data_IF_691144830834
#
_entry.id   IF_691144830834
#
_cell.length_a   1.000
_cell.length_b   1.000
_cell.length_c   1.000
_cell.angle_alpha   90.00
_cell.angle_beta   90.00
_cell.angle_gamma   90.00
#
_symmetry.space_group_name_H-M   'P 1'
#
loop_
_entity.id
_entity.type
_entity.pdbx_description
1 polymer ?
#
# COMPACT_ATOMS: atom_id res chain seq x y z
N UNK A 1 17.88 24.21 -7.32
CA UNK A 1 18.28 23.01 -7.41
C UNK A 1 19.67 22.97 -6.86
N UNK A 2 19.72 22.92 -5.97
CA UNK A 2 20.92 22.34 -5.00
C UNK A 2 21.93 20.79 -5.75
N UNK A 3 22.88 21.01 -5.64
CA UNK A 3 23.88 19.78 -6.27
C UNK A 3 23.06 18.11 -5.52
N UNK A 4 22.65 17.93 -4.04
CA UNK A 4 22.22 16.84 -3.77
C UNK A 4 20.55 16.73 -4.62
N UNK A 5 20.02 18.06 -4.68
CA UNK A 5 18.59 17.61 -5.17
C UNK A 5 19.09 17.09 -6.49
N UNK A 6 20.07 17.25 -7.50
CA UNK A 6 19.81 16.57 -8.67
C UNK A 6 20.65 15.20 -8.52
N UNK A 7 21.65 15.00 -7.39
CA UNK A 7 22.08 13.84 -7.16
C UNK A 7 20.64 13.00 -6.80
N UNK A 8 19.58 13.06 -6.13
CA UNK A 8 18.53 13.17 -5.34
C UNK A 8 17.30 12.44 -7.33
N UNK A 9 17.53 13.18 -7.35
CA UNK A 9 16.65 13.25 -8.98
C UNK A 9 17.14 12.66 -10.35
N UNK A 10 18.23 12.25 -9.76
CA UNK A 10 19.08 11.61 -11.16
C UNK A 10 18.81 9.68 -10.41
N UNK A 11 18.47 9.70 -9.35
CA UNK A 11 18.09 8.28 -8.86
C UNK A 11 16.15 8.05 -8.92
N UNK A 12 15.26 8.95 -8.33
CA UNK A 12 14.00 9.16 -8.60
C UNK A 12 14.00 10.52 -10.08
N UNK A 13 13.92 9.49 -10.78
CA UNK A 13 13.64 10.48 -11.97
C UNK A 13 12.10 10.87 -12.04
N UNK A 14 11.13 9.80 -11.81
CA UNK A 14 10.12 9.85 -11.50
C UNK A 14 9.09 10.06 -10.57
N UNK A 15 9.72 11.03 -9.60
CA UNK A 15 9.23 11.92 -8.21
C UNK A 15 9.04 13.60 -9.13
N UNK A 16 9.79 13.69 -9.77
CA UNK A 16 9.55 15.03 -10.26
C UNK A 16 8.06 15.21 -11.24
N UNK A 17 7.52 16.05 -10.56
CA UNK A 17 5.81 16.62 -11.25
C UNK A 17 5.88 17.45 -12.55
N UNK A 18 5.39 16.72 -13.45
CA UNK A 18 5.14 17.15 -14.80
C UNK A 18 4.68 18.57 -14.80
N UNK A 19 3.42 19.11 -13.43
CA UNK A 19 3.18 20.47 -13.58
C UNK A 19 4.11 21.06 -12.56
N UNK A 20 4.73 22.12 -13.40
CA UNK A 20 5.64 23.20 -13.34
C UNK A 20 5.75 23.67 -11.78
N UNK A 21 4.13 24.06 -11.31
CA UNK A 21 4.09 24.79 -10.19
C UNK A 21 4.25 24.18 -8.64
N UNK A 22 3.64 22.43 -9.16
CA UNK A 22 3.69 21.08 -8.21
C UNK A 22 5.05 21.25 -8.20
N UNK A 23 6.02 20.80 -8.93
CA UNK A 23 7.06 20.45 -9.20
C UNK A 23 8.14 21.58 -7.93
N UNK A 24 7.74 23.20 -8.66
CA UNK A 24 8.62 23.83 -7.95
C UNK A 24 8.32 23.97 -6.26
N UNK A 25 7.03 24.10 -5.78
CA UNK A 25 6.87 23.64 -4.29
C UNK A 25 7.29 22.26 -3.72
N UNK A 26 7.44 21.23 -5.07
CA UNK A 26 7.82 20.03 -3.77
C UNK A 26 9.46 20.03 -3.96
N UNK A 27 9.73 20.73 -4.75
CA UNK A 27 11.82 21.12 -4.82
C UNK A 27 11.92 21.49 -3.75
N UNK A 28 10.87 22.80 -3.30
CA UNK A 28 10.96 23.84 -2.09
C UNK A 28 11.49 23.12 -1.17
N UNK A 29 10.63 22.02 -1.18
CA UNK A 29 10.52 21.22 0.46
C UNK A 29 11.26 20.39 0.36
N UNK A 30 11.80 19.28 -0.65
CA UNK A 30 12.80 18.61 -0.79
C UNK A 30 14.54 19.35 -0.18
N UNK A 31 15.01 20.50 -1.36
CA UNK A 31 15.73 21.46 -0.63
C UNK A 31 16.10 21.95 0.98
N UNK A 32 14.58 21.81 1.64
CA UNK A 32 14.84 21.84 3.58
C UNK A 32 14.94 20.89 3.98
N UNK A 33 14.78 19.76 3.49
CA UNK A 33 14.93 18.35 3.69
C UNK A 33 16.22 17.74 3.54
N UNK A 34 16.99 17.82 2.39
CA UNK A 34 17.97 17.06 1.80
C UNK A 34 19.22 17.19 2.18
N UNK A 35 19.45 18.83 3.09
CA UNK A 35 20.41 18.38 3.44
C UNK A 35 20.41 18.75 5.11
N UNK A 36 19.73 18.44 5.74
CA UNK A 36 19.69 18.26 7.19
C UNK A 36 20.50 16.89 7.43
N UNK A 37 20.86 17.04 8.44
CA UNK A 37 21.29 15.12 9.08
C UNK A 37 19.84 14.39 9.82
N UNK A 38 19.97 12.94 10.24
CA UNK A 38 19.19 12.42 10.00
C UNK A 38 18.48 12.63 11.98
N UNK A 39 19.32 13.50 12.52
CA UNK A 39 18.96 13.70 14.37
C UNK A 39 18.13 15.23 13.75
N UNK A 40 19.09 16.07 12.84
CA UNK A 40 17.61 17.06 12.62
C UNK A 40 16.59 16.87 11.83
N UNK A 41 16.44 15.80 11.34
CA UNK A 41 15.13 15.85 10.54
C UNK A 41 14.07 14.96 11.34
N UNK A 42 15.01 14.45 12.31
CA UNK A 42 13.90 13.91 13.39
C UNK A 42 13.37 14.94 14.49
N UNK A 43 14.01 15.64 14.64
CA UNK A 43 13.97 16.35 15.20
C UNK A 43 12.96 17.59 14.73
N UNK A 44 12.87 17.86 13.51
CA UNK A 44 12.13 18.79 12.65
C UNK A 44 10.54 17.45 12.48
N UNK A 45 10.67 16.55 12.43
CA UNK A 45 9.83 15.40 12.33
C UNK A 45 8.67 15.40 13.01
N UNK A 46 9.22 15.70 14.39
CA UNK A 46 8.57 15.08 15.63
C UNK A 46 7.81 16.33 16.22
N UNK A 47 8.06 17.53 15.63
CA UNK A 47 7.49 19.05 15.86
C UNK A 47 5.98 18.91 14.98
N UNK A 48 5.43 18.26 14.45
CA UNK A 48 4.30 17.45 13.35
C UNK A 48 3.22 16.73 14.39
N UNK A 49 3.87 16.20 15.41
CA UNK A 49 3.53 14.96 16.41
C UNK A 49 2.33 16.06 17.46
N UNK A 50 3.09 16.96 17.42
CA UNK A 50 2.58 18.04 18.53
C UNK A 50 1.12 18.62 17.87
N UNK A 51 1.37 19.02 16.31
CA UNK A 51 0.37 20.38 15.66
C UNK A 51 -0.56 18.85 15.24
N UNK A 52 -0.19 17.51 15.14
CA UNK A 52 -1.50 16.71 14.59
C UNK A 52 -2.56 16.39 15.99
N UNK A 53 -1.90 16.51 16.99
CA UNK A 53 -2.48 16.09 18.64
C UNK A 53 -3.43 17.05 18.92
N UNK A 54 -3.08 18.41 18.41
CA UNK A 54 -4.38 19.47 18.50
C UNK A 54 -5.72 18.51 17.92
N UNK A 55 -5.34 18.28 15.96
CA UNK A 55 -7.00 18.42 14.97
C UNK A 55 -7.15 17.20 15.90
N UNK A 56 -6.44 16.18 16.75
CA UNK A 56 -7.57 14.87 17.16
C UNK A 56 -8.48 15.41 17.64
N UNK A 57 -9.36 16.45 18.14
CA UNK A 57 -10.11 16.89 18.63
C UNK A 57 -11.16 17.13 17.99
N UNK A 58 -11.32 17.96 16.87
CA UNK A 58 -12.05 18.54 15.33
C UNK A 58 -12.67 17.37 14.80
N UNK A 59 -13.62 17.98 14.08
CA UNK A 59 -13.82 17.39 12.26
C UNK A 59 -12.24 17.28 11.49
N UNK A 60 -12.10 16.76 9.96
CA UNK A 60 -11.60 17.17 9.74
C UNK A 60 -11.76 17.97 8.85
N UNK A 61 -11.20 19.01 8.46
CA UNK A 61 -11.52 20.66 7.34
C UNK A 61 -10.06 20.00 6.32
N UNK A 62 -10.40 21.41 5.68
CA UNK A 62 -9.60 21.20 4.49
C UNK A 62 -7.97 21.75 4.81
N UNK A 63 -8.43 22.48 6.16
CA UNK A 63 -6.80 23.33 6.19
C UNK A 63 -6.20 22.19 7.34
N UNK A 64 -6.96 21.41 7.98
CA UNK A 64 -5.92 19.95 8.62
C UNK A 64 -5.30 18.68 6.88
N UNK A 65 -6.37 18.22 6.12
CA UNK A 65 -6.05 17.83 4.97
C UNK A 65 -5.22 18.62 4.46
N UNK A 66 -4.93 19.61 3.84
CA UNK A 66 -3.76 20.05 3.47
C UNK A 66 -2.66 19.76 4.25
N UNK A 67 -2.08 20.19 5.62
CA UNK A 67 -1.44 19.88 6.48
C UNK A 67 -0.92 18.62 5.73
N UNK A 68 -2.15 17.35 6.57
CA UNK A 68 -2.01 16.11 6.49
C UNK A 68 -0.76 15.61 5.40
N UNK A 69 -1.63 16.34 4.01
CA UNK A 69 -0.56 15.94 2.76
C UNK A 69 0.64 16.61 2.94
N UNK A 70 0.84 17.79 2.90
CA UNK A 70 1.97 18.27 3.20
C UNK A 70 2.79 17.47 4.11
N UNK A 71 2.64 16.66 5.49
CA UNK A 71 3.58 16.10 6.11
C UNK A 71 3.72 14.37 5.42
N UNK A 72 2.67 14.04 4.83
CA UNK A 72 3.08 12.45 4.11
C UNK A 72 3.96 12.87 2.92
N UNK A 73 4.15 13.86 2.11
CA UNK A 73 5.17 14.42 1.16
C UNK A 73 6.45 14.44 1.32
N UNK A 74 6.35 15.30 3.05
CA UNK A 74 8.13 15.30 3.84
C UNK A 74 8.03 14.22 4.22
N UNK A 75 7.24 13.09 4.56
CA UNK A 75 7.82 11.26 5.03
C UNK A 75 8.49 11.05 3.66
N UNK A 76 7.51 11.23 2.33
CA UNK A 76 8.13 10.46 1.74
C UNK A 76 9.17 10.91 1.07
N UNK A 77 9.78 11.82 1.16
CA UNK A 77 11.19 12.54 0.74
C UNK A 77 12.26 12.27 1.80
N UNK A 78 11.61 11.90 2.91
CA UNK A 78 12.58 11.39 4.16
C UNK A 78 13.11 9.86 3.81
N UNK A 79 12.13 9.58 3.67
CA UNK A 79 11.69 7.83 3.10
C UNK A 79 12.82 7.63 1.50
N UNK A 80 12.85 8.22 0.82
CA UNK A 80 14.10 8.22 -0.63
C UNK A 80 15.16 8.96 0.45
N UNK A 81 15.77 9.64 1.04
CA UNK A 81 16.85 9.81 1.58
C UNK A 81 17.03 8.50 2.38
N UNK A 82 16.16 8.01 3.05
CA UNK A 82 17.03 7.32 4.13
C UNK A 82 17.09 6.20 3.38
N UNK A 83 16.89 6.13 2.26
CA UNK A 83 16.53 4.54 1.28
C UNK A 83 18.02 4.64 0.62
N UNK A 84 18.02 6.25 -0.10
CA UNK A 84 19.88 6.14 -0.36
C UNK A 84 20.80 6.51 0.44
N UNK A 85 20.76 6.47 1.47
CA UNK A 85 21.84 6.32 2.97
C UNK A 85 21.68 4.50 3.01
N UNK A 86 20.27 4.01 2.81
CA UNK A 86 20.72 2.66 2.95
C UNK A 86 21.53 1.69 2.45
N UNK A 87 21.15 1.83 0.53
CA UNK A 87 21.86 1.51 -0.39
C UNK A 87 23.32 1.44 -0.18
N UNK A 88 24.01 3.51 0.12
CA UNK A 88 24.93 3.36 0.26
C UNK A 88 26.19 2.81 1.37
N UNK A 89 25.06 2.22 2.58
CA UNK A 89 25.66 1.73 3.74
C UNK A 89 25.90 0.50 3.04
N UNK A 90 25.00 -0.25 2.41
CA UNK A 90 24.79 -1.84 2.15
C UNK A 90 26.24 -1.91 1.14
N UNK A 91 26.71 -1.01 0.31
CA UNK A 91 27.26 -1.22 -0.92
C UNK A 91 28.80 -0.96 -0.25
N UNK A 92 28.72 -0.33 1.12
CA UNK A 92 29.89 -0.32 1.64
C UNK A 92 30.10 -1.35 2.28
N UNK A 93 29.30 -1.96 3.21
CA UNK A 93 29.14 -3.13 3.98
C UNK A 93 29.34 -2.29 5.57
N UNK A 94 28.83 -1.53 5.44
CA UNK A 94 28.72 -0.46 6.96
C UNK A 94 26.97 -0.35 7.76
N UNK A 95 25.97 -0.88 7.00
CA UNK A 95 25.03 -1.05 7.46
C UNK A 95 25.54 -1.69 8.98
N UNK A 96 24.41 -0.84 9.77
CA UNK A 96 24.34 -1.09 11.77
C UNK A 96 22.95 -0.99 11.70
N UNK A 97 22.80 -1.92 12.21
CA UNK A 97 21.15 -2.47 12.36
C UNK A 97 21.01 -1.23 14.03
N UNK A 98 21.85 -1.28 14.81
CA UNK A 98 21.55 -0.63 15.88
C UNK A 98 22.00 0.71 15.76
N UNK A 99 21.58 1.42 14.39
CA UNK A 99 22.34 3.11 14.65
C UNK A 99 20.88 3.65 15.01
N UNK A 100 21.40 4.81 16.37
CA UNK A 100 20.82 5.40 17.31
C UNK A 100 19.63 6.34 16.51
N UNK A 101 20.22 7.27 15.45
CA UNK A 101 19.53 8.51 14.64
C UNK A 101 18.42 7.47 13.80
N UNK A 102 18.93 6.74 13.05
CA UNK A 102 18.20 6.39 12.19
C UNK A 102 16.93 5.37 13.18
N UNK A 103 17.48 4.50 13.88
CA UNK A 103 16.53 3.80 15.03
C UNK A 103 15.42 4.93 15.25
N UNK A 104 15.41 6.26 16.07
CA UNK A 104 14.97 7.36 16.07
C UNK A 104 14.19 8.04 15.21
N UNK A 105 14.53 8.22 14.05
CA UNK A 105 13.76 8.78 13.39
C UNK A 105 12.93 7.48 12.49
N UNK A 106 13.11 6.57 12.49
CA UNK A 106 11.90 5.46 12.07
C UNK A 106 10.97 5.39 13.13
N UNK A 107 11.14 5.22 14.66
CA UNK A 107 9.93 5.11 15.70
C UNK A 107 9.45 7.00 15.06
N UNK A 108 10.10 7.73 15.41
CA UNK A 108 9.26 8.80 14.71
C UNK A 108 8.08 8.97 13.57
N UNK A 109 8.57 8.42 12.67
CA UNK A 109 7.80 8.27 11.29
C UNK A 109 6.82 7.32 11.57
N UNK A 110 7.08 6.18 11.87
CA UNK A 110 5.88 5.51 12.29
C UNK A 110 4.83 6.29 13.03
N UNK A 111 5.15 6.73 14.32
CA UNK A 111 4.31 7.54 15.04
C UNK A 111 3.32 8.63 14.42
N UNK A 112 4.23 9.53 13.64
CA UNK A 112 3.69 10.65 12.39
C UNK A 112 2.44 9.61 11.74
N UNK A 113 2.92 8.82 11.08
CA UNK A 113 2.35 7.87 10.04
C UNK A 113 0.59 7.48 10.72
N UNK A 114 1.03 6.76 12.13
CA UNK A 114 -0.21 6.31 12.85
C UNK A 114 -1.25 6.69 13.24
N UNK A 115 -0.86 8.07 13.72
CA UNK A 115 -1.51 9.62 14.13
C UNK A 115 -2.62 9.98 12.75
N UNK A 116 -1.39 10.35 11.68
CA UNK A 116 -2.18 10.69 10.60
C UNK A 116 -3.41 9.29 10.01
N UNK A 117 -3.26 8.18 10.22
CA UNK A 117 -3.90 6.81 9.91
C UNK A 117 -4.85 6.79 11.02
N UNK A 118 -5.15 7.21 12.24
CA UNK A 118 -5.89 7.14 12.94
C UNK A 118 -6.63 8.63 13.15
N UNK A 119 -6.34 9.57 12.43
CA UNK A 119 -7.46 10.96 12.68
C UNK A 119 -8.07 10.65 11.31
N UNK A 120 -7.58 9.96 10.20
CA UNK A 120 -8.43 9.99 8.92
C UNK A 120 -9.39 9.02 9.09
N UNK A 121 -8.83 7.52 9.91
CA UNK A 121 -10.00 6.94 10.14
C UNK A 121 -11.28 7.10 10.93
N UNK A 122 -11.21 8.06 11.97
CA UNK A 122 -12.13 8.50 13.12
C UNK A 122 -12.71 9.03 12.55
N UNK A 123 -11.94 10.15 11.82
CA UNK A 123 -12.93 11.66 11.86
C UNK A 123 -14.45 11.54 10.98
N UNK A 124 -14.91 12.60 11.25
CA UNK A 124 -16.02 12.89 10.09
C UNK A 124 -15.24 14.07 9.07
N UNK A 125 -15.75 14.05 7.89
CA UNK A 125 -14.63 15.00 7.10
C UNK A 125 -15.87 15.77 6.68
N UNK A 126 -15.31 17.20 7.08
CA UNK A 126 -15.88 18.81 6.46
C UNK A 126 -16.91 18.66 4.97
N UNK A 127 -15.94 17.87 4.09
CA UNK A 127 -16.50 17.75 2.95
C UNK A 127 -16.17 16.63 1.88
N UNK A 128 -16.70 15.70 1.05
CA UNK A 128 -16.38 14.77 0.69
C UNK A 128 -15.15 14.55 -0.40
N UNK A 129 -14.50 13.62 -0.40
CA UNK A 129 -13.31 14.37 -1.06
C UNK A 129 -12.05 15.33 -0.97
N UNK A 130 -12.08 15.76 0.02
CA UNK A 130 -11.83 16.78 0.76
C UNK A 130 -10.34 16.73 -0.06
N UNK A 131 -9.67 15.84 0.26
CA UNK A 131 -7.96 15.42 -0.04
C UNK A 131 -7.72 15.57 -1.98
N UNK A 132 -8.89 15.35 -2.79
CA UNK A 132 -8.53 15.30 -4.25
C UNK A 132 -8.01 16.84 -4.39
N UNK A 133 -8.34 17.87 -4.31
CA UNK A 133 -7.50 18.86 -4.26
C UNK A 133 -6.35 19.31 -4.16
N UNK A 134 -5.77 18.78 -3.07
CA UNK A 134 -4.83 18.78 -2.93
C UNK A 134 -3.45 18.73 -4.17
N UNK A 135 -2.03 19.49 -4.11
CA UNK A 135 -1.36 19.63 -4.47
C UNK A 135 -0.58 18.05 -4.93
N UNK A 136 -0.37 17.85 -3.56
CA UNK A 136 0.23 16.16 -3.49
C UNK A 136 -0.79 15.20 -4.38
N UNK A 137 -2.03 15.07 -4.26
CA UNK A 137 -2.95 13.87 -4.49
C UNK A 137 -2.64 14.74 -6.34
N UNK A 138 -2.53 15.74 -6.55
CA UNK A 138 -2.64 16.06 -8.06
C UNK A 138 -1.04 15.57 -8.62
N UNK A 139 -0.06 15.36 -8.23
CA UNK A 139 1.13 15.18 -8.62
C UNK A 139 1.15 13.60 -9.33
N UNK A 140 1.26 13.75 -10.51
CA UNK A 140 1.74 12.18 -11.79
C UNK A 140 2.51 11.26 -10.84
N UNK A 141 3.50 11.69 -9.67
CA UNK A 141 4.62 11.11 -9.39
C UNK A 141 4.60 9.86 -8.46
N UNK A 142 5.54 9.07 -8.48
CA UNK A 142 5.86 7.57 -7.24
C UNK A 142 5.35 7.93 -6.25
N UNK A 143 5.88 9.68 -6.01
CA UNK A 143 5.28 10.12 -4.20
C UNK A 143 4.14 10.71 -4.64
N UNK A 144 3.37 10.92 -4.97
CA UNK A 144 1.94 11.58 -5.72
C UNK A 144 0.99 10.40 -5.25
N UNK A 145 1.70 8.86 -6.00
CA UNK A 145 0.90 7.91 -5.97
C UNK A 145 0.55 7.29 -4.83
N UNK A 146 1.69 6.92 -3.86
CA UNK A 146 1.89 6.78 -2.84
C UNK A 146 0.80 7.24 -1.76
N UNK A 147 0.92 8.39 -1.73
CA UNK A 147 0.36 9.71 -0.79
C UNK A 147 -1.16 9.34 -1.47
N UNK A 148 -1.99 9.07 -2.92
CA UNK A 148 -3.27 9.45 -3.06
C UNK A 148 -3.56 7.41 -2.50
N UNK A 149 -2.90 5.94 -2.73
CA UNK A 149 -2.77 4.98 -2.27
C UNK A 149 -3.22 5.15 -0.77
N UNK A 150 -2.35 5.45 0.16
CA UNK A 150 -2.46 5.63 1.43
C UNK A 150 -3.82 6.23 1.84
N UNK A 151 -4.23 7.75 0.94
CA UNK A 151 -5.65 8.13 1.91
C UNK A 151 -6.61 7.03 1.39
N UNK A 152 -6.27 6.38 -0.16
CA UNK A 152 -7.15 5.74 -0.49
C UNK A 152 -7.70 3.92 0.64
N UNK A 153 -6.30 3.65 0.86
CA UNK A 153 -6.36 2.44 1.78
C UNK A 153 -6.94 3.10 2.62
N UNK A 154 -6.65 3.54 3.32
CA UNK A 154 -7.46 4.01 5.12
C UNK A 154 -9.20 3.64 5.22
N UNK A 155 -9.31 4.99 4.05
CA UNK A 155 -10.89 4.84 3.56
C UNK A 155 -11.60 3.95 3.45
N UNK A 156 -10.94 3.25 2.63
CA UNK A 156 -11.57 1.65 2.10
C UNK A 156 -11.43 0.38 2.80
N UNK A 157 -10.61 0.53 3.67
CA UNK A 157 -10.39 -0.16 5.41
C UNK A 157 -11.48 -0.06 5.77
N UNK A 158 -11.98 1.46 5.87
CA UNK A 158 -12.92 1.84 7.48
C UNK A 158 -14.77 1.86 6.83
N UNK A 159 -14.35 1.84 5.28
CA UNK A 159 -15.55 1.38 4.56
C UNK A 159 -15.90 -0.12 5.02
N UNK A 160 -15.01 -1.26 4.63
CA UNK A 160 -14.99 -2.31 4.60
C UNK A 160 -15.44 -2.87 6.36
N UNK A 161 -15.02 -2.57 7.12
CA UNK A 161 -15.02 -2.42 8.51
C UNK A 161 -16.66 -1.72 8.96
N UNK A 162 -16.93 -0.58 8.21
CA UNK A 162 -18.53 0.18 8.77
C UNK A 162 -19.16 -1.42 8.08
N UNK A 163 -19.27 -1.86 6.69
CA UNK A 163 -19.87 -2.95 5.71
C UNK A 163 -20.64 -4.08 6.55
N UNK A 164 -19.36 -5.07 7.14
CA UNK A 164 -19.02 -5.79 7.75
C UNK A 164 -19.95 -5.40 9.66
N UNK A 165 -19.87 -3.91 9.68
CA UNK A 165 -20.71 -4.13 11.10
C UNK A 165 -22.22 -4.23 10.44
N UNK A 166 -22.83 -3.52 9.30
CA UNK A 166 -24.36 -3.65 9.04
C UNK A 166 -24.55 -5.34 8.11
N UNK A 167 -23.62 -6.33 8.62
CA UNK A 167 -24.39 -7.72 8.36
C UNK A 167 -23.23 -8.02 7.10
N UNK A 168 -22.65 -7.44 5.95
CA UNK A 168 -22.03 -7.78 5.18
C UNK A 168 -21.00 -9.31 4.83
N UNK A 169 -20.82 -9.97 6.51
CA UNK A 169 -20.22 -10.83 6.16
C UNK A 169 -20.89 -11.93 5.57
N UNK A 170 -22.09 -11.72 6.26
CA UNK A 170 -23.62 -12.71 5.98
C UNK A 170 -24.28 -12.99 4.92
N UNK A 171 -24.21 -11.66 4.24
CA UNK A 171 -24.26 -11.56 2.55
C UNK A 171 -23.21 -12.13 1.80
N UNK A 172 -22.12 -11.66 2.15
CA UNK A 172 -20.45 -12.78 1.35
C UNK A 172 -20.89 -14.24 1.51
N UNK A 173 -21.56 -14.41 2.24
CA UNK A 173 -21.69 -15.90 2.58
C UNK A 173 -22.71 -16.91 1.27
N UNK A 174 -23.75 -15.70 1.54
CA UNK A 174 -24.93 -16.28 1.18
C UNK A 174 -24.58 -15.90 -0.53
N UNK A 175 -23.83 -15.24 -1.26
CA UNK A 175 -23.79 -14.33 -2.35
C UNK A 175 -22.62 -15.49 -2.79
N UNK A 176 -21.86 -16.10 -1.73
CA UNK A 176 -20.76 -16.78 -2.48
C UNK A 176 -20.40 -17.84 -3.80
N UNK A 177 -21.54 -18.85 -3.26
CA UNK A 177 -21.61 -19.70 -4.35
C UNK A 177 -22.60 -19.19 -5.53
N UNK A 178 -23.11 -18.16 -5.89
CA UNK A 178 -23.72 -17.51 -7.01
C UNK A 178 -22.21 -16.55 -7.51
N UNK A 179 -21.24 -15.61 -6.81
CA UNK A 179 -20.81 -14.62 -7.60
C UNK A 179 -19.74 -15.15 -7.05
N UNK A 180 -19.12 -15.91 -6.01
CA UNK A 180 -17.63 -15.96 -5.92
C UNK A 180 -17.35 -17.06 -6.24
N UNK A 181 -17.92 -18.17 -6.18
CA UNK A 181 -16.79 -19.57 -6.27
C UNK A 181 -16.66 -19.94 -7.71
N UNK A 182 -16.88 -19.38 -8.46
CA UNK A 182 -16.31 -19.45 -9.77
C UNK A 182 -15.01 -18.84 -10.12
N UNK A 183 -14.18 -17.99 -9.04
CA UNK A 183 -13.24 -17.55 -9.10
C UNK A 183 -12.56 -18.40 -8.20
N UNK A 184 -12.93 -18.50 -6.85
CA UNK A 184 -12.00 -19.20 -5.84
C UNK A 184 -11.66 -20.88 -6.51
N UNK A 185 -12.92 -21.23 -6.99
CA UNK A 185 -12.34 -22.60 -7.95
C UNK A 185 -11.21 -22.98 -8.89
N UNK A 186 -10.87 -21.85 -9.75
CA UNK A 186 -9.90 -21.32 -10.68
C UNK A 186 -8.66 -20.97 -9.71
N UNK A 187 -8.70 -20.29 -8.56
CA UNK A 187 -7.97 -20.22 -7.65
C UNK A 187 -6.69 -21.63 -7.25
N UNK A 188 -7.89 -22.68 -6.70
CA UNK A 188 -7.83 -23.68 -6.08
C UNK A 188 -7.32 -24.85 -6.95
N UNK A 189 -7.69 -24.66 -8.30
CA UNK A 189 -7.20 -25.69 -9.27
C UNK A 189 -5.63 -25.31 -9.28
N UNK A 190 -5.35 -23.97 -9.81
CA UNK A 190 -4.37 -23.13 -10.01
C UNK A 190 -3.35 -23.56 -8.99
N UNK A 191 -3.26 -23.37 -7.68
CA UNK A 191 -2.52 -23.90 -6.51
C UNK A 191 -2.53 -24.58 -5.73
N UNK A 192 -3.48 -26.19 -6.07
CA UNK A 192 -3.99 -27.48 -5.84
C UNK A 192 -3.66 -27.40 -4.46
N UNK A 193 -5.23 -26.32 -4.22
CA UNK A 193 -5.24 -26.22 -2.98
C UNK A 193 -6.33 -27.39 -2.10
N UNK A 194 -6.37 -28.19 -1.66
CA UNK A 194 -7.14 -29.79 -1.57
C UNK A 194 -8.22 -29.19 -0.44
N UNK A 195 -9.61 -30.10 -1.60
CA UNK A 195 -10.69 -30.10 -0.94
C UNK A 195 -10.98 -30.18 0.34
N UNK A 196 -11.36 -28.99 0.93
CA UNK A 196 -12.11 -28.79 1.87
C UNK A 196 -13.59 -27.99 0.94
N UNK A 197 -14.63 -28.14 1.74
CA UNK A 197 -15.80 -26.90 1.04
C UNK A 197 -15.50 -26.49 0.34
N UNK A 198 -15.48 -25.87 -0.75
CA UNK A 198 -15.56 -24.34 -1.23
C UNK A 198 -16.27 -23.63 -1.17
N UNK A 199 -15.87 -22.94 0.19
CA UNK A 199 -17.04 -21.77 0.69
C UNK A 199 -16.58 -20.83 1.36
N UNK A 200 -16.85 -19.86 1.65
CA UNK A 200 -16.07 -18.38 1.91
C UNK A 200 -15.48 -18.58 3.40
N UNK A 201 -16.03 -19.29 4.23
CA UNK A 201 -15.66 -19.98 5.36
C UNK A 201 -14.26 -20.83 5.39
N UNK A 202 -14.01 -21.72 4.48
CA UNK A 202 -12.95 -22.23 4.14
C UNK A 202 -11.87 -21.39 3.34
N UNK A 203 -11.79 -20.92 2.48
CA UNK A 203 -11.41 -20.14 1.77
C UNK A 203 -10.16 -18.98 2.31
N UNK A 204 -11.63 -17.93 3.38
CA UNK A 204 -10.94 -16.99 4.26
C UNK A 204 -10.60 -17.46 5.74
N UNK A 205 -9.26 -17.51 6.12
CA UNK A 205 -8.71 -18.50 7.95
C UNK A 205 -9.55 -17.61 8.77
N UNK A 206 -9.94 -18.46 9.90
CA UNK A 206 -11.09 -17.79 10.42
C UNK A 206 -12.37 -16.62 10.13
N UNK A 207 -13.05 -16.88 9.14
CA UNK A 207 -13.87 -15.98 8.58
C UNK A 207 -13.30 -14.96 8.12
N UNK A 208 -14.40 -13.66 7.47
CA UNK A 208 -14.72 -12.76 7.26
C UNK A 208 -14.97 -11.51 8.15
N UNK A 209 -13.42 -10.76 8.76
CA UNK A 209 -13.69 -10.51 10.07
C UNK A 209 -13.29 -9.00 9.54
N UNK A 210 -13.49 -8.06 10.64
CA UNK A 210 -13.07 -6.45 10.63
C UNK A 210 -11.35 -6.40 10.64
N UNK A 211 -10.48 -5.53 10.04
CA UNK A 211 -9.24 -5.42 10.37
C UNK A 211 -9.15 -4.61 11.03
N UNK A 212 -8.11 -4.77 12.27
CA UNK A 212 -7.85 -4.18 13.33
C UNK A 212 -6.76 -3.25 13.02
N UNK A 213 -7.02 -2.10 14.20
CA UNK A 213 -6.66 -0.65 14.02
C UNK A 213 -5.32 -0.71 13.90
N UNK A 214 -4.30 -1.98 14.45
CA UNK A 214 -2.88 -2.02 14.39
C UNK A 214 -2.86 -2.54 12.78
N UNK A 215 -3.31 -3.23 12.33
CA UNK A 215 -3.37 -3.49 11.08
C UNK A 215 -3.79 -2.33 9.98
N UNK A 216 -4.79 -1.58 10.15
CA UNK A 216 -4.91 -0.44 9.82
C UNK A 216 -3.53 0.46 9.19
N UNK A 217 -2.93 0.53 10.54
CA UNK A 217 -1.64 1.53 10.66
C UNK A 217 -0.27 0.41 10.20
N UNK A 218 -0.29 -0.45 10.37
CA UNK A 218 1.01 -1.19 10.07
C UNK A 218 0.64 -0.95 8.20
N UNK A 219 -0.73 -1.51 7.67
CA UNK A 219 -0.70 -1.83 6.16
C UNK A 219 -0.39 0.53 5.88
N UNK A 220 -1.15 1.06 6.50
CA UNK A 220 -0.86 1.98 5.97
C UNK A 220 0.90 3.22 6.45
N UNK A 221 1.61 2.58 7.15
CA UNK A 221 3.27 2.66 7.20
C UNK A 221 3.99 1.82 5.60
N UNK A 222 3.06 0.74 5.30
CA UNK A 222 3.49 -0.09 4.39
C UNK A 222 3.27 0.81 2.88
N UNK A 223 1.88 1.31 2.77
CA UNK A 223 2.02 1.92 1.65
C UNK A 223 2.48 2.85 1.55
N UNK A 224 3.20 3.62 2.31
CA UNK A 224 4.26 4.62 2.02
C UNK A 224 5.52 4.19 1.62
N UNK A 225 5.63 3.33 1.76
CA UNK A 225 7.12 2.33 1.39
C UNK A 225 7.12 1.08 0.53
N UNK A 226 5.75 1.07 -0.33
CA UNK A 226 6.03 -0.02 -1.62
C UNK A 226 6.39 0.25 -2.62
N UNK A 227 6.66 1.59 -2.88
CA UNK A 227 7.49 1.90 -4.50
C UNK A 227 8.24 3.06 -3.91
N UNK A 228 9.25 2.79 -2.44
CA UNK A 228 10.19 3.47 -2.24
C UNK A 228 11.34 3.01 -3.54
N UNK A 229 11.67 1.99 -3.72
CA UNK A 229 12.83 2.09 -4.64
C UNK A 229 12.32 1.98 -6.42
N UNK A 230 11.19 2.65 -6.43
CA UNK A 230 10.60 2.09 -8.08
C UNK A 230 11.10 3.35 -8.89
N UNK A 231 12.20 3.08 -10.03
CA UNK A 231 12.77 3.93 -10.85
C UNK A 231 12.59 3.75 -12.00
N UNK A 232 11.13 3.39 -11.94
CA UNK A 232 9.99 3.34 -13.61
C UNK A 232 9.04 4.71 -13.43
N UNK A 233 8.37 5.00 -14.51
CA UNK A 233 7.25 6.07 -14.36
C UNK A 233 6.09 5.89 -13.86
N UNK A 234 5.36 4.07 -14.22
CA UNK A 234 4.70 3.59 -13.68
C UNK A 234 4.71 2.41 -12.54
N UNK A 235 3.66 1.88 -12.04
CA UNK A 235 4.10 1.12 -11.07
C UNK A 235 3.96 -0.42 -12.21
N UNK A 236 4.14 -1.74 -11.95
CA UNK A 236 3.73 -2.63 -12.74
C UNK A 236 2.66 -2.86 -12.76
N UNK A 237 1.50 -3.03 -13.98
CA UNK A 237 0.64 -3.77 -13.45
C UNK A 237 0.47 -4.93 -14.57
N UNK A 238 -0.10 -6.02 -14.26
CA UNK A 238 -0.27 -7.32 -15.21
C UNK A 238 -0.64 -7.04 -16.44
N UNK A 239 -0.23 -6.78 -17.31
CA UNK A 239 -0.42 -6.87 -18.65
C UNK A 239 0.34 -7.40 -19.60
N UNK A 240 0.02 -7.21 -21.01
CA UNK A 240 0.74 -7.90 -21.86
C UNK A 240 1.91 -7.03 -22.45
N UNK A 241 3.08 -7.74 -22.51
CA UNK A 241 4.34 -6.67 -23.33
C UNK A 241 4.78 -5.88 -21.50
N UNK A 242 4.61 -5.63 -20.82
CA UNK A 242 4.86 -5.11 -19.32
C UNK A 242 5.93 -6.04 -19.02
N UNK A 243 7.54 -5.37 -18.66
CA UNK A 243 8.13 -5.99 -18.07
C UNK A 243 8.27 -5.63 -16.63
N UNK A 244 8.10 -6.67 -15.71
CA UNK A 244 8.18 -6.87 -14.15
C UNK A 244 9.60 -6.23 -14.01
N UNK A 245 9.49 -5.70 -12.42
CA UNK A 245 11.09 -5.39 -11.59
C UNK A 245 10.93 -6.02 -10.53
N UNK A 246 11.67 -5.50 -9.87
CA UNK A 246 11.77 -6.54 -8.60
C UNK A 246 11.71 -5.51 -7.11
N UNK A 247 10.99 -4.07 -8.01
CA UNK A 247 11.03 -3.08 -6.86
C UNK A 247 10.89 -3.39 -5.09
N UNK A 248 9.16 -4.23 -5.62
CA UNK A 248 8.65 -4.80 -4.31
C UNK A 248 9.59 -5.70 -3.04
N UNK A 249 10.31 -6.39 -3.80
CA UNK A 249 11.69 -7.36 -3.23
C UNK A 249 13.60 -6.24 -2.30
N UNK A 250 13.18 -4.60 -3.15
CA UNK A 250 14.49 -4.01 -2.69
C UNK A 250 13.80 -3.61 -1.60
N UNK A 251 12.27 -3.45 -1.95
CA UNK A 251 11.49 -2.14 -0.41
C UNK A 251 11.89 -2.89 0.79
N UNK A 252 11.12 -4.65 0.20
CA UNK A 252 11.19 -4.92 1.16
C UNK A 252 12.38 -5.44 2.25
N UNK A 253 13.73 -5.15 1.75
CA UNK A 253 14.84 -5.44 2.27
C UNK A 253 15.36 -3.63 3.09
N UNK A 254 14.67 -2.92 2.77
CA UNK A 254 14.90 -1.81 2.93
C UNK A 254 13.66 -1.53 4.60
N UNK A 255 12.15 -1.42 4.23
CA UNK A 255 11.55 -2.03 5.13
C UNK A 255 11.84 -2.93 6.12
N UNK A 256 12.39 -4.07 6.08
CA UNK A 256 12.94 -4.73 7.00
C UNK A 256 13.69 -4.00 7.96
N UNK A 257 14.78 -3.37 7.21
CA UNK A 257 16.07 -2.58 7.74
C UNK A 257 15.63 -1.34 8.78
N UNK A 258 14.50 -0.72 7.99
CA UNK A 258 14.28 1.00 8.53
C UNK A 258 13.43 0.62 9.66
N UNK A 259 12.29 -0.46 9.44
CA UNK A 259 11.41 -0.45 10.07
C UNK A 259 11.21 -1.62 11.07
N UNK A 260 12.63 -1.69 11.53
CA UNK A 260 13.26 -2.93 12.81
C UNK A 260 12.29 -4.24 13.18
N UNK A 261 11.69 -4.88 11.83
CA UNK A 261 10.95 -6.20 12.30
C UNK A 261 9.80 -5.80 12.28
N UNK A 262 9.23 -4.83 12.11
CA UNK A 262 7.92 -4.62 11.93
C UNK A 262 7.42 -5.41 10.65
N UNK A 263 7.16 -6.72 10.62
CA UNK A 263 7.21 -7.78 9.52
C UNK A 263 5.74 -7.53 9.04
N UNK A 264 4.51 -6.47 9.44
CA UNK A 264 3.16 -6.59 9.03
C UNK A 264 3.41 -5.50 7.87
N UNK A 265 4.31 -4.73 8.59
CA UNK A 265 4.42 -3.60 7.45
C UNK A 265 5.57 -3.36 6.37
N UNK A 266 6.59 -4.83 6.69
CA UNK A 266 7.86 -5.16 5.48
C UNK A 266 6.76 -5.98 4.47
N UNK A 267 6.02 -7.12 4.86
CA UNK A 267 5.23 -8.38 4.34
C UNK A 267 3.71 -7.17 3.27
N UNK A 268 3.03 -5.76 3.56
CA UNK A 268 2.54 -5.53 2.96
C UNK A 268 3.03 -4.83 1.79
N UNK A 269 4.84 -4.32 2.02
CA UNK A 269 5.29 -3.86 0.75
C UNK A 269 5.84 -5.10 0.03
N UNK A 270 6.22 -6.12 0.72
CA UNK A 270 6.66 -7.29 -0.22
C UNK A 270 5.62 -7.88 -1.13
N UNK A 271 4.24 -7.74 -1.00
CA UNK A 271 3.54 -8.80 -1.20
C UNK A 271 2.32 -7.77 -2.25
N UNK A 272 2.52 -6.93 -2.53
CA UNK A 272 1.53 -5.76 -3.37
C UNK A 272 1.61 -6.06 -5.10
N UNK A 273 2.48 -6.70 -4.99
CA UNK A 273 2.80 -7.81 -6.44
C UNK A 273 2.55 -9.09 -6.50
N UNK A 274 1.64 -9.95 -5.42
CA UNK A 274 1.58 -11.05 -5.53
C UNK A 274 0.20 -11.55 -6.50
N UNK A 275 -0.16 -11.04 -7.33
CA UNK A 275 -1.38 -11.47 -8.43
C UNK A 275 -1.49 -13.08 -8.25
N UNK A 276 -2.94 -13.33 -8.54
CA UNK A 276 -3.13 -14.69 -8.33
C UNK A 276 -2.57 -15.09 -9.53
N UNK A 277 -1.78 -16.08 -9.42
CA UNK A 277 -1.52 -17.08 -10.77
C UNK A 277 -0.32 -16.15 -11.39
N UNK A 278 -0.19 -14.87 -11.09
CA UNK A 278 0.77 -13.70 -12.05
C UNK A 278 2.21 -13.64 -10.76
N UNK A 279 1.80 -13.13 -9.95
CA UNK A 279 2.78 -12.41 -8.97
C UNK A 279 4.51 -12.94 -8.80
N UNK A 280 5.47 -11.94 -8.38
CA UNK A 280 6.62 -11.96 -8.41
C UNK A 280 7.26 -11.45 -7.15
N UNK A 281 6.53 -11.42 -6.22
CA UNK A 281 7.45 -10.68 -5.47
C UNK A 281 7.99 -12.13 -4.24
N UNK A 282 7.97 -11.81 -3.00
CA UNK A 282 8.21 -12.45 -2.00
C UNK A 282 7.64 -13.89 -1.66
N UNK A 283 6.02 -14.23 -1.11
CA UNK A 283 5.47 -15.61 -1.84
C UNK A 283 5.95 -15.65 -2.79
N UNK A 284 6.00 -16.00 -3.80
CA UNK A 284 6.85 -16.58 -5.08
C UNK A 284 7.88 -17.35 -4.71
N UNK A 285 8.64 -16.65 -4.33
CA UNK A 285 9.94 -17.05 -4.16
C UNK A 285 10.32 -18.12 -2.61
N UNK A 286 9.12 -17.77 -1.71
CA UNK A 286 9.06 -18.30 0.03
C UNK A 286 8.40 -20.00 -0.94
N UNK A 287 7.33 -19.91 -2.20
CA UNK A 287 6.48 -21.18 -1.84
C UNK A 287 7.23 -22.14 -3.05
N UNK A 288 8.43 -21.03 -3.73
CA UNK A 288 9.51 -22.13 -4.65
C UNK A 288 10.04 -23.34 -3.97
N UNK A 289 10.69 -22.43 -3.09
CA UNK A 289 11.64 -22.59 -1.86
C UNK A 289 11.23 -24.03 -0.79
N UNK A 290 10.09 -23.62 -0.57
CA UNK A 290 9.20 -24.92 0.55
C UNK A 290 8.91 -25.89 -0.50
N UNK A 291 8.32 -25.92 -1.83
CA UNK A 291 8.10 -27.12 -2.66
C UNK A 291 9.81 -28.15 -3.11
N UNK A 292 10.14 -27.20 -3.03
CA UNK A 292 11.39 -28.06 -3.24
C UNK A 292 12.08 -28.78 -2.01
N UNK A 293 11.65 -28.59 -1.38
CA UNK A 293 11.80 -28.88 0.15
C UNK A 293 10.88 -29.86 0.67
N UNK A 294 9.70 -29.68 0.51
CA UNK A 294 8.31 -30.71 0.38
C UNK A 294 7.64 -30.83 -0.73
N UNK A 295 7.49 -31.33 -1.38
CA UNK A 295 7.03 -31.19 -2.43
C UNK A 295 5.39 -31.39 -1.76
N UNK A 296 4.79 -32.25 -1.06
CA UNK A 296 4.03 -32.38 -1.11
C UNK A 296 3.22 -31.34 0.23
N UNK A 297 3.74 -30.23 0.28
CA UNK A 297 3.22 -28.94 0.90
C UNK A 297 1.95 -28.77 0.76
N UNK A 298 1.10 -28.11 1.53
CA UNK A 298 -0.28 -28.04 1.44
C UNK A 298 -0.77 -26.83 1.58
N UNK A 299 -0.88 -25.74 0.93
CA UNK A 299 -1.57 -24.12 1.75
C UNK A 299 -3.34 -24.33 1.87
N UNK A 300 -4.03 -24.36 2.91
CA UNK A 300 -4.97 -24.53 3.49
C UNK A 300 -6.02 -23.42 2.96
N UNK A 301 -5.55 -21.82 2.91
CA UNK A 301 -6.11 -20.49 2.76
C UNK A 301 -5.75 -20.04 1.65
N UNK A 302 -7.19 -19.54 1.36
CA UNK A 302 -6.25 -18.37 -0.21
C UNK A 302 -6.12 -17.21 0.76
N UNK A 303 -7.22 -16.63 1.92
CA UNK A 303 -6.51 -15.32 2.56
C UNK A 303 -7.02 -15.23 3.81
N UNK A 304 -5.77 -14.49 4.68
CA UNK A 304 -5.88 -14.49 5.76
C UNK A 304 -5.73 -13.12 6.25
N UNK A 305 -5.64 -12.50 7.73
CA UNK A 305 -5.83 -11.34 8.10
C UNK A 305 -3.96 -11.47 8.81
N UNK A 306 -3.67 -12.65 9.22
CA UNK A 306 -2.24 -12.85 9.74
C UNK A 306 -1.56 -12.80 8.92
N UNK A 307 -0.31 -11.93 9.25
CA UNK A 307 1.01 -11.99 8.26
C UNK A 307 1.79 -13.51 7.92
N UNK A 308 1.72 -13.81 9.12
CA UNK A 308 2.01 -15.23 9.96
C UNK A 308 2.20 -16.14 8.70
N UNK A 309 0.88 -16.40 8.45
CA UNK A 309 0.31 -17.35 7.77
C UNK A 309 0.65 -17.35 6.61
N UNK A 310 0.87 -16.10 5.58
CA UNK A 310 2.13 -16.09 4.09
C UNK A 310 3.24 -16.70 4.84
N UNK A 311 3.87 -16.18 5.89
CA UNK A 311 5.08 -16.65 6.12
C UNK A 311 5.43 -18.25 6.51
N UNK A 312 4.32 -18.80 6.79
CA UNK A 312 4.62 -20.15 7.05
C UNK A 312 3.66 -20.82 5.94
N UNK A 313 3.28 -20.44 4.45
CA UNK A 313 2.37 -20.50 3.66
C UNK A 313 1.55 -21.87 4.02
N UNK A 314 0.28 -21.13 5.29
CA UNK A 314 -0.95 -21.47 5.76
C UNK A 314 -2.02 -20.70 4.72
N UNK A 315 -1.41 -19.94 4.00
CA UNK A 315 -2.20 -18.88 3.49
C UNK A 315 -1.59 -18.72 2.06
N UNK A 316 -1.95 -18.34 0.72
CA UNK A 316 -2.37 -18.00 0.10
C UNK A 316 -1.67 -16.71 -0.24
N UNK A 317 -2.81 -15.91 0.96
CA UNK A 317 -2.35 -14.21 0.60
C UNK A 317 -3.10 -13.75 2.05
N UNK A 318 -2.35 -12.15 2.00
CA UNK A 318 -2.68 -11.64 3.21
C UNK A 318 -3.38 -10.21 2.64
N UNK A 319 -4.62 -10.24 3.32
CA UNK A 319 -5.33 -9.83 3.03
C UNK A 319 -5.12 -7.85 2.80
N UNK A 320 -4.29 -7.57 3.97
CA UNK A 320 -4.01 -5.72 3.85
C UNK A 320 -3.40 -5.49 2.28
N UNK A 321 -2.36 -7.04 1.78
CA UNK A 321 -1.66 -6.47 0.79
C UNK A 321 -2.52 -7.01 -0.62
N UNK A 322 -3.64 -7.89 -0.37
CA UNK A 322 -5.07 -7.59 -1.93
C UNK A 322 -5.41 -6.47 -1.41
N UNK A 323 -5.93 -6.00 -0.16
CA UNK A 323 -6.80 -4.52 -1.01
C UNK A 323 -5.50 -3.45 -1.36
N UNK A 324 -4.02 -3.47 -0.85
CA UNK A 324 -3.00 -2.60 -1.40
C UNK A 324 -3.23 -3.09 -2.96
N UNK A 325 -3.08 -4.10 -3.24
CA UNK A 325 -2.80 -4.69 -4.68
C UNK A 325 -4.09 -3.76 -5.80
N UNK A 326 -5.12 -3.45 -5.44
CA UNK A 326 -6.62 -3.93 -5.95
C UNK A 326 -6.46 -2.07 -6.01
N UNK A 327 -6.05 -1.22 -4.91
CA UNK A 327 -6.23 0.16 -5.19
C UNK A 327 -4.90 0.31 -5.76
N UNK A 328 -4.13 0.05 -5.77
CA UNK A 328 -2.29 0.48 -6.56
C UNK A 328 -3.02 0.10 -8.15
N UNK A 329 -3.44 -0.97 -8.27
CA UNK A 329 -3.65 -1.28 -9.71
C UNK A 329 -4.62 0.26 -10.28
N UNK A 330 -5.99 0.80 -9.69
CA UNK A 330 -6.88 1.29 -9.88
C UNK A 330 -6.12 2.68 -9.94
N UNK A 331 -4.94 3.29 -9.19
CA UNK A 331 -4.58 4.46 -9.39
C UNK A 331 -3.33 4.81 -9.92
N UNK A 332 -2.82 3.33 -10.73
CA UNK A 332 -2.23 3.44 -11.74
C UNK A 332 -2.96 3.54 -13.21
N UNK A 333 -4.04 2.46 -13.19
CA UNK A 333 -5.25 2.91 -14.86
C UNK A 333 -5.35 3.95 -14.69
N UNK A 334 -5.85 4.74 -13.62
CA UNK A 334 -6.35 6.23 -13.64
C UNK A 334 -5.66 7.41 -13.97
N UNK A 335 -4.24 7.27 -13.21
CA UNK A 335 -3.21 8.30 -13.11
C UNK A 335 -2.18 7.67 -14.14
N UNK A 336 -1.64 7.30 -14.14
CA UNK A 336 -0.09 6.79 -15.16
C UNK A 336 -0.91 5.83 -16.65
N UNK A 337 -1.92 5.82 -16.39
CA UNK A 337 -2.73 5.38 -18.04
C UNK A 337 -3.62 6.29 -18.19
N UNK A 338 -3.99 6.70 -17.50
CA UNK A 338 -5.20 8.16 -17.57
C UNK A 338 -6.23 7.42 -18.33
N UNK A 339 -7.14 6.55 -18.01
CA UNK A 339 -8.34 5.83 -17.88
C UNK A 339 -9.28 6.60 -17.13
N UNK A 340 -10.78 7.13 -17.17
CA UNK A 340 -11.41 7.52 -16.62
C UNK A 340 -12.06 6.63 -15.35
N UNK A 341 -12.45 6.55 -14.66
CA UNK A 341 -12.31 5.27 -13.43
C UNK A 341 -13.52 4.64 -13.87
N UNK A 342 -14.58 4.68 -14.54
CA UNK A 342 -15.49 3.51 -14.99
C UNK A 342 -14.54 2.85 -16.16
N UNK A 343 -13.44 2.90 -17.04
CA UNK A 343 -12.41 2.64 -17.83
C UNK A 343 -11.80 1.42 -16.98
N UNK A 344 -11.41 1.83 -15.61
CA UNK A 344 -10.23 1.24 -15.31
C UNK A 344 -11.52 0.28 -14.71
N UNK A 345 -12.74 0.10 -13.69
CA UNK A 345 -13.02 -0.47 -13.49
C UNK A 345 -13.45 -1.45 -14.30
N UNK A 346 -13.71 -1.02 -15.78
CA UNK A 346 -14.29 -1.77 -16.70
C UNK A 346 -12.87 -3.00 -17.12
N UNK A 347 -11.57 -2.38 -17.28
CA UNK A 347 -10.58 -3.01 -17.24
C UNK A 347 -10.35 -4.48 -16.40
N UNK A 348 -10.05 -3.36 -15.17
CA UNK A 348 -10.02 -4.38 -14.12
C UNK A 348 -11.18 -5.36 -13.96
N UNK A 349 -11.92 -5.62 -14.22
CA UNK A 349 -13.28 -6.39 -14.00
C UNK A 349 -12.81 -7.54 -15.51
N UNK A 350 -12.38 -7.01 -16.70
CA UNK A 350 -12.80 -7.59 -17.50
C UNK A 350 -10.83 -8.84 -17.71
N UNK A 351 -10.04 -8.05 -17.32
CA UNK A 351 -8.58 -8.36 -17.98
C UNK A 351 -8.33 -9.33 -16.57
N UNK A 352 -8.53 -8.38 -15.12
CA UNK A 352 -7.67 -9.05 -13.79
C UNK A 352 -8.77 -10.06 -13.16
N UNK A 353 -10.01 -10.23 -13.17
CA UNK A 353 -11.21 -11.27 -12.93
C UNK A 353 -11.68 -12.07 -13.51
N UNK A 354 -12.15 -11.47 -15.39
CA UNK A 354 -13.02 -12.93 -15.65
C UNK A 354 -11.94 -13.54 -16.42
N UNK A 355 -11.18 -12.61 -17.99
CA UNK A 355 -9.73 -13.25 -18.44
C UNK A 355 -9.16 -14.18 -17.38
N UNK A 356 -8.71 -13.43 -17.06
CA UNK A 356 -7.73 -13.94 -15.70
C UNK A 356 -7.61 -13.28 -14.64
N UNK A 357 -7.50 -14.21 -13.22
CA UNK A 357 -7.74 -13.51 -12.16
C UNK A 357 -6.40 -13.52 -11.61
N UNK A 358 -6.44 -12.63 -11.23
CA UNK A 358 -5.02 -11.99 -10.88
C UNK A 358 -5.63 -10.79 -9.27
N UNK A 359 -6.38 -10.35 -9.27
CA UNK A 359 -6.97 -9.65 -8.47
C UNK A 359 -8.54 -10.56 -7.36
N UNK A 360 -8.25 -10.18 -6.11
CA UNK A 360 -9.11 -10.57 -5.28
C UNK A 360 -10.98 -10.38 -5.77
N UNK A 361 -11.79 -11.19 -5.77
CA UNK A 361 -12.69 -10.76 -6.55
C UNK A 361 -13.84 -9.85 -5.66
N UNK A 362 -13.99 -10.45 -4.31
CA UNK A 362 -14.17 -9.91 -2.71
C UNK A 362 -14.43 -8.35 -2.52
N UNK A 363 -12.86 -8.36 -2.70
CA UNK A 363 -12.28 -6.80 -2.48
C UNK A 363 -12.22 -6.13 -3.47
N UNK A 364 -11.99 -6.41 -4.70
CA UNK A 364 -12.68 -5.28 -5.67
C UNK A 364 -14.25 -5.07 -5.83
N UNK A 365 -15.34 -5.83 -5.46
CA UNK A 365 -16.76 -5.81 -5.45
C UNK A 365 -16.71 -4.81 -4.40
N UNK A 366 -15.79 -4.65 -3.09
CA UNK A 366 -16.23 -3.66 -1.84
C UNK A 366 -14.94 -2.44 -2.38
N UNK A 367 -14.24 -2.36 -2.97
CA UNK A 367 -13.76 -1.14 -3.09
C UNK A 367 -14.56 -0.59 -4.50
N UNK A 368 -15.05 -1.56 -5.74
CA UNK A 368 -16.07 -0.76 -6.31
C UNK A 368 -17.07 0.54 -5.62
N UNK A 369 -17.82 -0.53 -4.30
CA UNK A 369 -18.95 -0.16 -4.15
C UNK A 369 -18.33 1.01 -2.79
N UNK A 370 -16.77 1.25 -2.43
CA UNK A 370 -16.81 2.32 -1.77
C UNK A 370 -16.38 3.49 -2.94
N UNK A 371 -15.91 3.08 -3.92
CA UNK A 371 -16.01 4.39 -5.02
C UNK A 371 -17.33 4.61 -5.09
N UNK A 372 -17.98 4.49 -5.24
CA UNK A 372 -19.41 4.66 -5.53
C UNK A 372 -20.47 5.49 -4.80
N UNK A 373 -19.84 4.62 -3.26
CA UNK A 373 -21.07 4.75 -2.17
C UNK A 373 -20.26 6.35 -1.13
N UNK A 374 -18.87 6.39 -1.14
CA UNK A 374 -18.11 7.22 -0.68
C UNK A 374 -17.54 8.38 -1.81
N UNK A 375 -16.64 7.82 -2.49
CA UNK A 375 -15.79 8.73 -3.38
C UNK A 375 -16.86 9.41 -4.69
N UNK A 376 -18.31 8.87 -4.55
CA UNK A 376 -19.51 9.26 -5.61
C UNK A 376 -19.09 9.63 -6.93
N UNK A 377 -17.93 8.52 -7.11
CA UNK A 377 -17.62 8.43 -8.14
C UNK A 377 -19.13 7.33 -9.48
N UNK A 378 -19.47 8.05 -10.39
CA UNK A 378 -20.10 7.51 -11.53
C UNK A 378 -19.35 6.56 -12.02
N UNK A 379 -19.98 5.38 -11.69
CA UNK A 379 -18.87 3.87 -12.17
C UNK A 379 -20.15 3.61 -13.43
#
# INVERSE_FOLDING_TARGET
MSSKTIEFYKIFKYCIPSNKEIAKKEEEILENIINMSTKDITAYMRQYIIKLTYYRKNFLDVETANIICKILLEINFVLRIQYLDYLKDKENNTLKNDDYDVNNLSKILQLLISEIAVIISTKEYETNNMFNDSDALKSDTTIGHSIRVFIMIIEATNFFNKKLNQGAANKMRIDFKKTYYKYSERIYQRYNLINSVNTLDSNVKLGVRKIENNTIVETAIGVLMHDISLDKEKDYVPIQNEEKDNHSIKDYGFAKYFMRGNEGVALTVSLHHEYYSHGYGLFTELYKAVLRRNPNHKIEYIVSYDYKDVLTLQSLTYLPAKMLEVIDVYDTLTKSMNKSPKEAISFMTENFLEKEIMLDPIITDIFIEYLRDIKRIKI
#
